data_IF_775485808961
#
_entry.id   IF_775485808961
#
_cell.length_a   1.000
_cell.length_b   1.000
_cell.length_c   1.000
_cell.angle_alpha   90.00
_cell.angle_beta   90.00
_cell.angle_gamma   90.00
#
_symmetry.space_group_name_H-M   'P 1'
#
loop_
_entity.id
_entity.type
_entity.pdbx_description
1 polymer ?
#
# COMPACT_ATOMS: atom_id res chain seq x y z
N UNK A 1 -25.18 -10.26 7.57
CA UNK A 1 -24.76 -9.46 8.00
C UNK A 1 -23.66 -9.08 7.81
N UNK A 2 -23.07 -9.19 5.93
CA UNK A 2 -21.81 -9.16 5.56
C UNK A 2 -21.14 -7.58 6.29
N UNK A 3 -22.04 -6.62 5.88
CA UNK A 3 -21.30 -5.44 6.61
C UNK A 3 -20.88 -5.71 7.86
N UNK A 4 -21.37 -5.57 9.16
CA UNK A 4 -21.14 -5.47 10.42
C UNK A 4 -20.14 -6.37 10.72
N UNK A 5 -19.82 -7.62 9.84
CA UNK A 5 -19.05 -8.93 10.32
C UNK A 5 -18.03 -8.85 9.91
N UNK A 6 -17.75 -8.55 8.14
CA UNK A 6 -16.60 -8.76 8.03
C UNK A 6 -16.11 -6.85 7.61
N UNK A 7 -16.88 -5.99 6.90
CA UNK A 7 -16.77 -4.65 6.30
C UNK A 7 -16.21 -3.69 7.37
N UNK A 8 -17.61 -3.55 7.93
CA UNK A 8 -17.54 -2.36 9.39
C UNK A 8 -16.55 -1.89 10.05
N UNK A 9 -16.13 -2.82 11.18
CA UNK A 9 -14.87 -2.63 12.11
C UNK A 9 -14.01 -2.88 11.51
N UNK A 10 -13.08 -3.38 10.48
CA UNK A 10 -12.15 -3.69 9.36
C UNK A 10 -11.79 -2.18 9.05
N UNK A 11 -12.87 -1.48 8.39
CA UNK A 11 -12.55 -0.29 7.67
C UNK A 11 -12.60 0.51 8.04
N UNK A 12 -13.02 0.72 9.29
CA UNK A 12 -12.72 1.64 10.47
C UNK A 12 -11.41 1.61 11.29
N UNK A 13 -10.68 0.50 11.53
CA UNK A 13 -9.53 -0.02 12.09
C UNK A 13 -8.56 0.74 11.05
N UNK A 14 -8.76 0.30 9.34
CA UNK A 14 -7.71 0.90 8.53
C UNK A 14 -7.79 2.00 8.24
N UNK A 15 -8.76 3.30 8.57
CA UNK A 15 -8.72 4.75 8.30
C UNK A 15 -8.93 6.01 9.19
N UNK A 16 -9.29 4.55 10.58
CA UNK A 16 -9.05 5.55 11.80
C UNK A 16 -10.15 6.26 11.51
N UNK A 17 -11.31 5.95 10.77
CA UNK A 17 -12.66 6.92 11.13
C UNK A 17 -13.84 5.94 10.38
N UNK A 18 -14.73 6.86 11.54
CA UNK A 18 -16.36 5.35 10.96
C UNK A 18 -16.21 5.59 9.07
N UNK A 19 -17.36 4.41 9.32
CA UNK A 19 -17.75 4.34 7.88
C UNK A 19 -18.43 5.05 6.88
N UNK A 20 -19.14 5.69 7.97
CA UNK A 20 -20.24 6.65 7.62
C UNK A 20 -19.41 8.35 7.04
N UNK A 21 -18.41 8.47 7.79
CA UNK A 21 -17.38 9.86 7.60
C UNK A 21 -16.29 9.43 6.28
N UNK A 22 -16.39 7.76 5.45
CA UNK A 22 -15.75 7.59 4.13
C UNK A 22 -16.24 7.71 3.09
N UNK A 23 -15.69 8.06 1.65
CA UNK A 23 -16.42 7.69 0.59
C UNK A 23 -16.76 6.40 0.29
N UNK A 24 -17.97 6.45 -0.28
CA UNK A 24 -18.36 4.95 -0.68
C UNK A 24 -17.45 4.28 -1.74
N UNK A 25 -16.94 4.61 -2.52
CA UNK A 25 -16.07 4.05 -3.34
C UNK A 25 -15.16 3.00 -2.77
N UNK A 26 -14.79 3.94 -1.46
CA UNK A 26 -13.56 2.41 -0.53
C UNK A 26 -14.48 1.17 -0.40
N UNK A 27 -15.46 1.35 -0.07
CA UNK A 27 -16.66 -0.08 0.30
C UNK A 27 -16.63 -0.88 -1.04
N UNK A 28 -17.43 -0.06 -2.10
CA UNK A 28 -17.26 -0.39 -3.83
C UNK A 28 -16.44 -1.42 -4.00
N UNK A 29 -15.59 -1.16 -3.83
CA UNK A 29 -14.46 -2.08 -4.66
C UNK A 29 -14.20 -3.68 -4.11
N UNK A 30 -14.91 -3.87 -2.64
CA UNK A 30 -15.15 -5.28 -2.49
C UNK A 30 -15.66 -5.73 -3.18
N UNK A 31 -15.52 -7.21 -3.27
CA UNK A 31 -15.94 -8.24 -4.61
C UNK A 31 -16.86 -8.96 -3.72
N UNK A 32 -18.07 -8.44 -3.71
CA UNK A 32 -19.53 -9.48 -2.86
C UNK A 32 -19.82 -10.44 -4.10
N UNK A 33 -19.58 -11.53 -4.32
CA UNK A 33 -20.74 -11.91 -5.71
C UNK A 33 -20.97 -13.22 -4.70
N UNK A 34 -22.52 -13.63 -6.03
CA UNK A 34 -23.22 -14.83 -5.53
C UNK A 34 -22.59 -16.21 -5.91
N UNK A 35 -21.63 -16.46 -6.44
CA UNK A 35 -20.85 -17.18 -7.20
C UNK A 35 -19.93 -17.73 -5.65
N UNK A 36 -19.42 -19.21 -6.39
CA UNK A 36 -18.32 -19.58 -5.67
C UNK A 36 -17.38 -19.61 -6.16
N UNK A 37 -16.15 -18.18 -6.15
CA UNK A 37 -15.51 -17.61 -6.40
C UNK A 37 -14.97 -16.97 -5.32
N UNK A 38 -13.35 -17.53 -5.04
CA UNK A 38 -12.86 -16.91 -4.13
C UNK A 38 -11.41 -15.91 -4.35
N UNK A 39 -11.65 -15.64 -5.62
CA UNK A 39 -10.90 -14.98 -6.42
C UNK A 39 -10.96 -13.30 -5.59
N UNK A 40 -10.11 -12.27 -5.82
CA UNK A 40 -10.28 -10.96 -5.30
C UNK A 40 -10.79 -10.17 -6.48
N UNK A 41 -9.73 -10.23 -7.12
CA UNK A 41 -10.11 -9.51 -8.57
C UNK A 41 -10.68 -10.39 -9.70
N UNK A 42 -11.36 -9.75 -10.30
CA UNK A 42 -11.50 -10.38 -11.92
C UNK A 42 -10.64 -10.88 -13.04
N UNK A 43 -9.59 -10.52 -12.80
CA UNK A 43 -8.59 -10.18 -13.74
C UNK A 43 -8.49 -11.60 -14.19
N UNK A 44 -7.88 -12.00 -15.30
CA UNK A 44 -8.08 -13.43 -15.92
C UNK A 44 -6.42 -13.86 -15.68
N UNK A 45 -5.31 -13.23 -15.41
CA UNK A 45 -4.04 -13.25 -14.31
C UNK A 45 -3.73 -12.81 -13.26
N UNK A 46 -3.65 -13.41 -12.37
CA UNK A 46 -3.00 -12.98 -10.91
C UNK A 46 -1.55 -13.82 -10.22
N UNK A 47 -0.36 -12.90 -9.81
CA UNK A 47 0.25 -13.78 -9.18
C UNK A 47 1.01 -12.65 -8.76
N UNK A 48 2.21 -13.17 -8.27
CA UNK A 48 3.37 -12.96 -7.63
C UNK A 48 4.96 -13.37 -8.76
N UNK A 49 5.36 -12.09 -9.36
CA UNK A 49 6.37 -12.33 -10.03
C UNK A 49 7.61 -13.48 -9.47
N UNK A 50 8.12 -15.01 -9.83
CA UNK A 50 8.83 -16.16 -9.26
C UNK A 50 10.09 -14.68 -9.93
N UNK A 51 10.86 -15.05 -8.34
CA UNK A 51 12.57 -14.42 -7.97
C UNK A 51 11.90 -13.29 -7.69
N UNK A 52 10.79 -12.42 -7.33
CA UNK A 52 10.30 -11.53 -6.50
C UNK A 52 10.26 -9.93 -7.62
N UNK A 53 9.54 -8.65 -7.39
CA UNK A 53 9.33 -7.62 -7.83
C UNK A 53 10.74 -6.90 -8.43
N UNK A 54 11.86 -7.31 -7.50
CA UNK A 54 13.07 -6.62 -8.28
C UNK A 54 13.29 -6.79 -9.51
N UNK A 55 13.31 -8.33 -10.08
CA UNK A 55 13.46 -8.92 -11.09
C UNK A 55 13.03 -8.62 -12.46
N UNK A 56 11.58 -8.70 -11.78
CA UNK A 56 10.27 -7.81 -12.95
C UNK A 56 11.12 -6.18 -13.37
N UNK A 57 11.25 -5.72 -11.90
CA UNK A 57 11.44 -4.33 -12.24
C UNK A 57 12.97 -4.24 -13.06
N UNK A 58 13.72 -5.11 -13.22
CA UNK A 58 15.03 -4.93 -13.74
C UNK A 58 14.48 -5.11 -15.35
N UNK A 59 14.12 -5.62 -15.47
CA UNK A 59 13.28 -6.38 -16.56
C UNK A 59 12.11 -4.82 -17.24
N UNK A 60 11.80 -4.40 -16.58
CA UNK A 60 11.32 -3.32 -17.26
C UNK A 60 11.93 -2.10 -17.37
N UNK A 61 13.31 -1.99 -17.30
CA UNK A 61 14.33 -1.05 -16.61
C UNK A 61 15.28 -1.81 -18.06
N UNK A 62 15.27 -2.34 -18.57
CA UNK A 62 16.23 -2.97 -19.26
C UNK A 62 16.11 -1.59 -21.00
N UNK A 63 17.73 -1.01 -21.40
CA UNK A 63 17.98 -0.30 -21.68
C UNK A 63 17.55 1.30 -21.32
N UNK A 64 17.30 1.51 -20.21
CA UNK A 64 16.73 2.58 -19.63
C UNK A 64 17.96 3.48 -18.46
N UNK A 65 18.65 4.33 -18.65
CA UNK A 65 19.50 4.95 -17.36
C UNK A 65 18.90 4.87 -16.17
N UNK A 66 19.41 4.35 -15.34
CA UNK A 66 18.40 4.23 -14.01
C UNK A 66 19.84 4.52 -13.49
N UNK A 67 19.46 5.94 -11.90
CA UNK A 67 20.24 6.10 -11.14
C UNK A 67 19.37 6.05 -9.74
N UNK A 68 20.07 5.51 -8.54
CA UNK A 68 19.49 4.85 -7.68
C UNK A 68 20.05 6.03 -6.25
N UNK A 69 19.44 5.91 -5.46
CA UNK A 69 20.05 7.08 -3.76
C UNK A 69 20.03 8.66 -4.39
N UNK A 70 18.95 9.12 -5.34
CA UNK A 70 18.96 10.55 -5.96
C UNK A 70 17.93 11.04 -5.33
N UNK A 71 17.85 11.92 -4.42
CA UNK A 71 16.84 12.87 -4.24
C UNK A 71 16.58 13.51 -5.01
N UNK A 72 15.61 13.82 -5.74
CA UNK A 72 15.33 14.82 -7.03
C UNK A 72 15.32 16.34 -6.34
N UNK A 73 14.90 16.42 -5.31
CA UNK A 73 14.79 18.02 -4.54
C UNK A 73 16.19 18.49 -4.08
N UNK A 74 16.85 17.46 -3.91
CA UNK A 74 18.53 17.77 -3.14
C UNK A 74 20.00 17.52 -4.70
N UNK A 75 18.66 17.39 -5.83
CA UNK A 75 19.99 16.99 -6.51
C UNK A 75 19.89 18.25 -7.87
N UNK A 76 20.90 17.73 -8.77
CA UNK A 76 20.66 18.61 -10.19
C UNK A 76 19.48 18.72 -11.03
N UNK A 77 18.70 16.94 -10.77
CA UNK A 77 17.66 17.01 -11.75
C UNK A 77 16.22 17.74 -11.50
N UNK A 78 16.62 18.38 -10.00
CA UNK A 78 15.62 19.38 -9.77
C UNK A 78 15.05 20.24 -11.12
N UNK A 79 16.29 20.58 -11.79
CA UNK A 79 15.98 21.56 -13.28
C UNK A 79 15.97 20.71 -14.17
N UNK A 80 14.82 19.89 -14.49
CA UNK A 80 14.84 18.67 -15.12
C UNK A 80 14.75 19.16 -16.46
N UNK A 81 14.36 20.23 -16.65
CA UNK A 81 13.66 20.56 -17.94
C UNK A 81 15.55 21.08 -19.04
N UNK A 82 16.74 21.15 -17.76
CA UNK A 82 17.90 20.88 -18.42
C UNK A 82 17.94 19.47 -18.97
N UNK A 83 17.64 18.30 -18.78
CA UNK A 83 17.86 17.67 -18.84
C UNK A 83 16.50 15.78 -19.86
N UNK A 84 15.33 17.22 -19.85
CA UNK A 84 14.39 16.27 -20.52
C UNK A 84 13.37 17.24 -21.00
N UNK A 85 12.61 17.33 -22.15
CA UNK A 85 11.51 17.19 -22.65
C UNK A 85 9.98 17.38 -21.70
N UNK A 86 10.21 16.02 -20.95
CA UNK A 86 9.06 16.10 -19.97
C UNK A 86 9.05 15.18 -18.89
N UNK A 87 8.90 15.63 -18.00
CA UNK A 87 9.21 15.07 -16.41
C UNK A 87 8.06 14.30 -16.01
N UNK A 88 7.98 13.05 -15.56
CA UNK A 88 6.93 12.42 -14.87
C UNK A 88 7.49 11.97 -13.45
N UNK A 89 6.73 12.65 -12.30
CA UNK A 89 7.48 12.64 -11.33
C UNK A 89 5.90 11.71 -10.59
N UNK A 90 6.70 11.16 -9.58
CA UNK A 90 5.44 9.94 -8.89
C UNK A 90 5.94 9.96 -7.50
N UNK A 91 6.45 10.84 -6.95
CA UNK A 91 6.55 11.01 -5.13
C UNK A 91 4.93 12.09 -5.39
N UNK A 92 4.73 12.73 -4.16
CA UNK A 92 4.01 13.31 -3.49
C UNK A 92 3.46 14.24 -4.48
N UNK A 93 2.14 14.77 -4.90
CA UNK A 93 2.62 16.18 -5.93
C UNK A 93 2.56 17.28 -5.14
N UNK A 94 1.73 16.93 -3.50
CA UNK A 94 2.29 18.36 -2.70
C UNK A 94 3.51 18.96 -2.39
N UNK A 95 4.27 17.83 -2.29
CA UNK A 95 5.88 18.22 -2.30
C UNK A 95 6.18 18.54 -3.24
N UNK A 96 6.36 18.27 -4.34
CA UNK A 96 6.48 18.71 -5.86
C UNK A 96 6.99 20.33 -5.78
N UNK A 97 5.37 20.89 -5.40
CA UNK A 97 4.90 22.12 -5.21
C UNK A 97 5.08 22.70 -4.03
N UNK A 98 6.16 22.54 -3.43
CA UNK A 98 6.45 22.83 -1.63
C UNK A 98 5.22 23.23 -1.42
N UNK A 99 4.17 22.15 -1.08
CA UNK A 99 2.75 22.39 -0.15
C UNK A 99 2.57 23.51 -0.11
N UNK A 100 2.61 24.08 -1.01
CA UNK A 100 2.16 25.94 -1.76
C UNK A 100 0.11 25.96 -1.26
N UNK A 101 -0.16 24.78 -1.29
CA UNK A 101 -1.48 24.84 -1.16
C UNK A 101 -2.17 24.50 -0.11
N UNK A 102 -0.99 23.91 0.67
CA UNK A 102 -1.22 22.85 2.31
C UNK A 102 -0.80 21.29 2.01
N UNK A 103 -0.74 20.29 2.62
CA UNK A 103 -0.37 19.52 2.52
C UNK A 103 -1.30 18.13 2.87
N UNK A 104 -1.36 17.25 1.57
CA UNK A 104 -2.15 16.45 1.58
C UNK A 104 -2.08 15.05 2.64
N UNK A 105 -3.11 14.38 3.74
CA UNK A 105 -2.77 14.03 4.69
C UNK A 105 -2.93 12.22 3.96
N UNK A 106 -2.06 11.22 5.03
CA UNK A 106 -1.78 10.29 4.56
C UNK A 106 -2.02 9.37 5.78
N UNK A 107 -2.22 8.17 5.52
CA UNK A 107 -2.19 6.46 6.27
C UNK A 107 -1.16 6.31 5.92
N UNK A 108 -0.80 5.34 7.51
CA UNK A 108 0.63 4.89 7.28
C UNK A 108 0.58 3.24 8.03
N UNK A 109 1.27 2.72 7.86
CA UNK A 109 1.27 1.11 8.51
C UNK A 109 2.73 0.69 9.66
N UNK A 110 2.45 -0.04 10.23
CA UNK A 110 3.55 0.03 11.33
C UNK A 110 3.13 -1.62 11.66
N UNK A 111 4.26 -2.44 11.44
CA UNK A 111 4.68 -3.95 11.65
C UNK A 111 5.64 -4.35 13.24
N UNK A 112 4.50 -5.25 13.65
CA UNK A 112 5.36 -5.87 15.00
C UNK A 112 5.74 -7.24 14.38
N UNK A 113 6.84 -7.53 13.91
CA UNK A 113 7.36 -8.87 13.88
C UNK A 113 8.08 -9.84 14.93
N UNK A 114 7.49 -11.47 14.94
CA UNK A 114 8.38 -11.84 16.01
C UNK A 114 8.38 -13.72 15.19
N UNK A 115 9.16 -14.05 15.86
CA UNK A 115 9.41 -15.22 15.65
C UNK A 115 8.81 -16.24 16.32
N UNK A 116 7.78 -17.26 15.73
CA UNK A 116 7.37 -18.05 16.15
C UNK A 116 8.24 -19.37 16.40
N UNK A 117 7.87 -20.29 17.40
CA UNK A 117 8.19 -21.74 17.69
C UNK A 117 7.31 -22.99 17.03
N UNK A 118 6.95 -22.64 16.13
CA UNK A 118 5.90 -23.46 15.10
C UNK A 118 5.99 -23.54 13.82
N UNK A 119 5.81 -24.54 13.14
CA UNK A 119 6.22 -24.62 11.72
C UNK A 119 5.02 -24.18 10.98
N UNK A 120 4.10 -23.69 11.17
CA UNK A 120 2.85 -23.48 10.79
C UNK A 120 2.09 -22.98 11.91
N UNK A 121 1.76 -21.33 11.79
CA UNK A 121 1.15 -20.49 12.80
C UNK A 121 -0.15 -20.60 12.42
N UNK A 122 -0.65 -20.20 11.46
CA UNK A 122 -1.67 -19.55 10.95
C UNK A 122 -2.31 -20.47 9.64
N UNK A 123 -1.86 -20.87 8.75
CA UNK A 123 -1.90 -22.15 7.82
C UNK A 123 -2.41 -21.36 6.49
N UNK A 124 -2.00 -19.98 6.71
CA UNK A 124 -2.34 -18.94 5.30
C UNK A 124 -1.14 -17.98 5.03
N UNK A 125 -0.75 -17.85 4.06
CA UNK A 125 0.05 -16.68 4.36
C UNK A 125 -0.87 -14.99 4.44
N UNK A 126 -1.79 -14.50 4.52
CA UNK A 126 -2.32 -13.66 5.18
C UNK A 126 -3.61 -13.67 5.69
N UNK A 127 -4.34 -13.07 6.88
CA UNK A 127 -5.16 -13.01 7.75
C UNK A 127 -5.76 -12.08 8.16
N UNK A 128 -6.49 -11.52 7.40
CA UNK A 128 -7.49 -10.33 7.58
C UNK A 128 -7.98 -10.20 9.66
N UNK A 129 -7.72 -9.90 10.33
CA UNK A 129 -9.13 -9.55 11.71
C UNK A 129 -9.79 -8.35 11.06
N UNK A 130 -11.50 -8.71 11.61
CA UNK A 130 -12.18 -7.88 11.11
C UNK A 130 -12.73 -6.96 12.83
N UNK A 131 -13.02 -7.75 13.26
CA UNK A 131 -13.21 -6.88 15.17
C UNK A 131 -12.41 -6.31 15.03
N UNK A 132 -12.77 -4.75 16.22
CA UNK A 132 -11.99 -3.94 17.02
C UNK A 132 -11.26 -5.20 18.20
N UNK A 133 -11.76 -6.04 18.84
CA UNK A 133 -11.10 -6.71 19.65
C UNK A 133 -9.30 -6.96 19.20
N UNK A 134 -9.43 -6.85 18.28
CA UNK A 134 -7.47 -7.40 17.76
C UNK A 134 -6.99 -5.74 17.32
N UNK A 135 -6.04 -4.87 17.14
CA UNK A 135 -6.30 -3.61 17.31
C UNK A 135 -5.08 -4.21 16.22
N UNK A 136 -4.81 -4.69 15.44
CA UNK A 136 -3.95 -4.39 13.91
C UNK A 136 -5.05 -5.12 12.86
N UNK A 137 -4.90 -4.92 11.80
CA UNK A 137 -5.36 -4.94 10.83
C UNK A 137 -5.44 -6.82 9.77
N UNK A 138 -4.36 -7.00 10.14
CA UNK A 138 -4.03 -8.70 9.46
C UNK A 138 -2.92 -8.88 10.05
N UNK A 139 -2.62 -10.27 10.15
CA UNK A 139 -1.21 -10.87 10.33
C UNK A 139 -0.96 -11.63 9.13
N UNK A 140 0.75 -11.47 8.75
CA UNK A 140 1.24 -12.35 7.79
C UNK A 140 2.22 -13.35 8.41
N UNK A 141 1.95 -14.47 7.87
CA UNK A 141 3.38 -15.54 7.97
C UNK A 141 3.62 -15.59 6.92
N UNK A 142 4.95 -14.98 6.64
CA UNK A 142 5.99 -14.54 6.14
C UNK A 142 6.37 -16.15 4.69
N UNK A 143 6.91 -17.29 5.72
CA UNK A 143 6.35 -18.68 4.57
C UNK A 143 5.95 -19.47 3.71
N UNK A 144 4.75 -18.72 4.07
CA UNK A 144 3.42 -19.28 3.07
C UNK A 144 3.48 -18.31 1.57
N UNK A 145 4.39 -17.34 1.42
CA UNK A 145 4.71 -16.98 0.29
C UNK A 145 6.20 -17.71 -0.44
N UNK A 146 5.26 -18.53 -1.47
CA UNK A 146 6.30 -19.44 -2.50
C UNK A 146 7.37 -18.71 -3.29
N UNK A 147 7.35 -17.14 -3.12
CA UNK A 147 8.55 -16.63 -3.47
C UNK A 147 9.87 -16.84 -2.66
N UNK A 148 10.19 -17.43 -1.22
CA UNK A 148 10.69 -17.87 -0.14
C UNK A 148 11.30 -19.31 0.03
N UNK A 149 10.96 -19.87 -1.80
CA UNK A 149 11.36 -21.03 -1.95
C UNK A 149 11.09 -22.23 -0.65
N UNK A 150 10.79 -23.40 -0.96
CA UNK A 150 10.70 -24.81 0.01
C UNK A 150 11.82 -25.01 1.08
N UNK A 151 13.04 -24.76 0.93
CA UNK A 151 13.63 -24.46 2.12
C UNK A 151 13.01 -23.69 3.53
N UNK A 152 12.49 -22.73 2.79
CA UNK A 152 11.98 -21.72 4.00
C UNK A 152 10.52 -21.80 4.42
N UNK A 153 9.64 -22.91 3.55
CA UNK A 153 8.28 -23.22 3.92
C UNK A 153 8.58 -24.75 5.00
N UNK A 154 9.87 -25.21 4.77
CA UNK A 154 10.05 -26.39 5.66
C UNK A 154 10.80 -26.25 6.96
N UNK A 155 10.90 -24.83 7.33
CA UNK A 155 11.51 -24.16 8.17
C UNK A 155 10.93 -25.02 9.90
N UNK A 156 10.71 -25.20 10.90
CA UNK A 156 10.30 -25.58 11.88
C UNK A 156 10.10 -24.03 12.50
N UNK A 157 10.52 -23.23 12.43
CA UNK A 157 9.55 -21.69 13.11
C UNK A 157 8.88 -20.86 11.96
N UNK A 158 8.68 -20.29 12.25
CA UNK A 158 7.44 -18.88 11.61
C UNK A 158 7.81 -17.54 11.58
N UNK A 159 8.03 -16.83 10.88
CA UNK A 159 8.55 -15.04 11.29
C UNK A 159 6.84 -15.10 10.73
N UNK A 160 6.25 -13.65 11.75
CA UNK A 160 4.99 -13.19 11.20
C UNK A 160 4.83 -11.99 11.49
N UNK A 161 3.73 -11.21 11.26
CA UNK A 161 4.31 -9.99 11.14
C UNK A 161 2.61 -9.50 11.61
N UNK A 162 2.27 -8.69 12.41
CA UNK A 162 1.07 -8.14 12.71
C UNK A 162 1.16 -6.29 12.32
N UNK A 163 0.30 -6.55 11.26
CA UNK A 163 0.11 -4.76 10.39
C UNK A 163 -0.74 -4.06 11.51
N UNK A 164 -0.03 -3.00 11.84
CA UNK A 164 -1.42 -1.81 12.85
C UNK A 164 -1.42 -0.33 11.15
N UNK A 165 -2.63 -0.40 11.45
CA UNK A 165 -3.04 0.99 10.22
C UNK A 165 -3.05 1.69 11.47
N UNK A 166 -1.88 3.02 11.65
CA UNK A 166 -1.53 4.36 12.43
C UNK A 166 -2.25 5.45 11.27
N UNK A 167 -2.29 6.89 12.27
CA UNK A 167 -2.32 8.36 11.50
C UNK A 167 -0.87 8.24 10.85
N UNK A 168 -0.07 9.02 9.76
CA UNK A 168 0.95 9.15 9.36
C UNK A 168 1.55 10.45 10.35
N UNK A 169 2.50 10.42 10.25
CA UNK A 169 3.79 11.58 10.74
C UNK A 169 5.01 11.93 10.11
N UNK A 170 5.04 12.87 9.92
CA UNK A 170 6.71 13.00 9.30
C UNK A 170 7.50 12.29 9.67
N UNK A 171 8.41 12.04 8.80
CA UNK A 171 9.26 11.03 8.79
C UNK A 171 8.75 9.18 8.77
N UNK A 172 7.33 8.92 8.49
CA UNK A 172 6.94 7.63 8.49
C UNK A 172 6.62 7.25 7.25
N UNK A 173 6.48 6.00 6.64
CA UNK A 173 6.49 6.05 5.43
C UNK A 173 4.99 6.41 4.90
N UNK A 174 4.85 7.33 4.05
CA UNK A 174 3.02 6.94 3.41
C UNK A 174 2.75 6.07 2.85
N UNK A 175 1.65 5.24 3.06
CA UNK A 175 0.97 4.28 2.39
C UNK A 175 0.05 4.31 1.89
N UNK A 176 -0.81 5.07 2.60
CA UNK A 176 -2.30 5.22 1.77
C UNK A 176 -2.64 6.95 2.09
N UNK A 177 -3.39 7.26 0.96
CA UNK A 177 -3.86 9.11 0.94
C UNK A 177 -5.11 8.65 1.12
N UNK A 178 -5.33 9.62 2.24
CA UNK A 178 -5.96 9.80 2.74
C UNK A 178 -7.54 10.92 1.80
N UNK A 179 -8.26 9.97 1.15
CA UNK A 179 -9.46 10.33 0.13
C UNK A 179 -10.74 10.67 0.59
N UNK A 180 -10.59 12.15 1.89
CA UNK A 180 -11.87 11.91 1.94
C UNK A 180 -11.92 13.76 1.26
N UNK A 181 -13.33 14.66 1.52
CA UNK A 181 -13.55 15.69 0.46
C UNK A 181 -12.34 16.73 0.32
N UNK A 182 -12.24 16.88 1.68
CA UNK A 182 -10.76 18.18 1.53
C UNK A 182 -9.69 17.28 0.88
N UNK A 183 -8.66 16.72 1.17
CA UNK A 183 -8.14 15.80 0.27
C UNK A 183 -8.14 15.71 -0.94
N UNK A 184 -9.64 15.04 -1.88
CA UNK A 184 -9.70 15.50 -2.97
C UNK A 184 -10.03 17.08 -3.80
N UNK A 185 -9.98 17.73 -2.93
CA UNK A 185 -10.69 18.57 -3.40
C UNK A 185 -8.77 19.44 -3.53
N UNK A 186 -8.18 19.37 -2.51
CA UNK A 186 -6.56 19.94 -2.81
C UNK A 186 -6.03 19.66 -3.74
N UNK A 187 -6.05 17.91 -3.59
CA UNK A 187 -5.60 17.32 -4.70
C UNK A 187 -5.71 18.13 -6.13
N UNK A 188 -6.97 18.33 -6.41
CA UNK A 188 -7.60 18.45 -7.94
C UNK A 188 -7.23 20.16 -8.35
N UNK A 189 -6.61 20.74 -7.04
CA UNK A 189 -5.79 21.78 -7.30
C UNK A 189 -4.86 22.13 -7.52
N UNK A 190 -3.84 21.01 -6.90
CA UNK A 190 -2.38 20.56 -7.10
C UNK A 190 -2.41 20.14 -8.58
N UNK A 191 -3.39 19.19 -9.20
CA UNK A 191 -2.97 18.51 -10.17
C UNK A 191 -3.51 20.17 -11.69
N UNK A 192 -4.26 20.55 -11.12
CA UNK A 192 -4.56 22.16 -12.26
C UNK A 192 -2.80 22.94 -12.23
N UNK A 193 -2.41 22.93 -11.03
CA UNK A 193 -0.99 23.85 -11.49
C UNK A 193 0.21 22.82 -12.15
N UNK A 194 -0.12 21.35 -12.05
CA UNK A 194 1.06 20.70 -13.05
C UNK A 194 0.33 20.85 -14.69
N UNK A 195 -1.00 20.98 -14.59
CA UNK A 195 -1.32 21.38 -16.32
C UNK A 195 -0.89 22.41 -16.56
N UNK A 196 -0.38 23.19 -15.80
CA UNK A 196 0.01 24.53 -16.29
C UNK A 196 2.09 24.41 -16.43
N UNK A 197 2.27 23.66 -16.12
CA UNK A 197 4.13 23.41 -15.61
C UNK A 197 4.43 22.82 -16.91
#
# INVERSE_FOLDING_TARGET
DIFYTLIKEYTEKQWGRKCTELPAFIIKRLPVRMVFDNNYFNDKYQGIPVGGYNKLIDGLLEGIDCKTDVDFFNSEYKDWKKFADKLVYTGAIDEYFNYSLGKLDWRTVSFKTRIEDTANFQGNAVVNYTSHEKPYTRVIEHKHFEMFGQEVYDCPKSVVSEEYSTEYKDGMEPYYPVNDERNNQLADQYRKLAANE
#
